data_IF_143175622143
#
_entry.id   IF_143175622143
#
_cell.length_a   1.000
_cell.length_b   1.000
_cell.length_c   1.000
_cell.angle_alpha   90.00
_cell.angle_beta   90.00
_cell.angle_gamma   90.00
#
_symmetry.space_group_name_H-M   'P 1'
#
loop_
_entity.id
_entity.type
_entity.pdbx_description
1 polymer ?
#
# COMPACT_ATOMS: atom_id res chain seq x y z
N UNK A 1 -15.30 11.47 -6.58
CA UNK A 1 -15.05 12.78 -6.74
C UNK A 1 -13.95 13.25 -6.39
N UNK A 2 -13.41 14.07 -6.63
CA UNK A 2 -11.68 14.84 -6.29
C UNK A 2 -11.76 15.82 -6.92
N UNK A 3 -10.18 16.51 -7.05
CA UNK A 3 -9.55 17.39 -8.03
C UNK A 3 -8.85 16.18 -8.49
N UNK A 4 -8.73 17.06 -9.76
CA UNK A 4 -7.46 16.52 -10.96
C UNK A 4 -6.84 17.89 -11.41
N UNK A 5 -5.32 17.58 -12.29
CA UNK A 5 -4.42 18.91 -12.47
C UNK A 5 -4.43 17.98 -14.10
N UNK A 6 -3.62 19.05 -15.01
CA UNK A 6 -3.14 19.37 -16.08
C UNK A 6 -2.32 19.99 -16.01
N UNK A 7 -0.82 19.51 -16.78
CA UNK A 7 -0.07 21.04 -16.82
C UNK A 7 0.54 20.49 -18.32
N UNK A 8 0.97 21.78 -19.12
CA UNK A 8 1.77 21.93 -20.39
C UNK A 8 2.63 22.57 -20.47
N UNK A 9 4.26 22.35 -21.20
CA UNK A 9 4.81 22.68 -21.43
C UNK A 9 4.82 24.16 -22.34
N UNK A 10 5.01 25.34 -22.11
CA UNK A 10 4.83 26.67 -22.73
C UNK A 10 6.24 27.26 -22.56
N UNK A 11 7.13 26.62 -22.68
CA UNK A 11 8.55 27.03 -22.83
C UNK A 11 8.90 27.84 -23.75
N UNK A 12 7.93 27.08 -25.37
CA UNK A 12 8.42 27.53 -26.64
C UNK A 12 7.71 28.90 -26.99
N UNK A 13 6.86 29.37 -26.08
CA UNK A 13 6.05 30.42 -26.36
C UNK A 13 6.66 31.72 -25.55
N UNK A 14 7.85 31.11 -24.42
CA UNK A 14 8.54 32.61 -24.40
C UNK A 14 9.33 33.33 -25.12
N UNK A 15 9.36 34.89 -25.07
CA UNK A 15 10.00 35.54 -25.99
C UNK A 15 10.84 36.27 -25.44
N UNK A 16 11.89 36.36 -25.17
CA UNK A 16 13.70 36.57 -25.09
C UNK A 16 13.66 38.10 -25.82
N UNK A 17 13.95 39.02 -24.63
CA UNK A 17 14.37 40.84 -25.27
C UNK A 17 16.00 40.53 -24.19
N UNK A 18 17.24 40.72 -25.25
CA UNK A 18 18.45 40.72 -24.89
C UNK A 18 18.63 42.35 -24.99
N UNK A 19 19.49 42.45 -23.90
CA UNK A 19 20.16 43.93 -24.01
C UNK A 19 21.05 44.11 -22.34
N UNK A 20 20.88 44.83 -22.05
CA UNK A 20 22.07 44.80 -21.01
C UNK A 20 22.03 43.70 -19.84
N UNK A 21 20.88 43.49 -19.31
CA UNK A 21 20.40 42.25 -19.04
C UNK A 21 19.42 41.49 -20.26
N UNK A 22 19.01 40.08 -19.97
CA UNK A 22 18.08 39.45 -20.38
C UNK A 22 16.88 39.10 -20.06
N UNK A 23 15.90 39.69 -20.28
CA UNK A 23 14.56 39.39 -19.99
C UNK A 23 13.39 38.13 -20.87
N UNK A 24 12.98 37.51 -19.98
CA UNK A 24 12.63 36.41 -20.71
C UNK A 24 10.94 36.57 -20.39
N UNK A 25 9.90 36.71 -21.30
CA UNK A 25 8.46 36.65 -20.99
C UNK A 25 7.64 35.88 -21.27
N UNK A 26 6.22 35.65 -20.94
CA UNK A 26 5.28 34.80 -21.57
C UNK A 26 4.25 36.04 -21.83
N UNK A 27 3.25 35.74 -23.04
CA UNK A 27 2.09 36.24 -23.50
C UNK A 27 1.35 36.75 -22.34
N UNK A 28 0.99 36.62 -21.27
CA UNK A 28 0.31 36.80 -20.29
C UNK A 28 1.05 37.98 -19.26
N UNK A 29 1.63 38.32 -19.83
CA UNK A 29 2.87 39.96 -18.92
C UNK A 29 3.30 39.27 -18.08
N UNK A 30 4.15 38.06 -17.56
CA UNK A 30 4.98 37.48 -16.88
C UNK A 30 5.85 37.17 -17.07
N UNK A 31 6.68 37.51 -16.15
CA UNK A 31 8.26 37.99 -17.13
C UNK A 31 9.27 37.73 -16.13
N UNK A 32 10.53 37.26 -16.22
CA UNK A 32 11.59 37.37 -15.20
C UNK A 32 12.99 37.56 -16.23
N UNK A 33 13.78 38.43 -15.25
CA UNK A 33 15.20 39.15 -15.69
C UNK A 33 16.28 38.48 -15.11
N UNK A 34 17.14 37.88 -15.95
CA UNK A 34 18.60 37.39 -15.67
C UNK A 34 19.60 38.61 -16.11
N UNK A 35 20.74 38.83 -15.19
CA UNK A 35 21.82 39.38 -15.60
C UNK A 35 21.36 41.03 -14.03
N UNK A 36 20.39 40.33 -13.26
CA UNK A 36 19.91 41.48 -12.34
C UNK A 36 20.45 40.97 -10.87
N UNK A 37 20.59 41.98 -9.74
CA UNK A 37 21.54 41.72 -8.63
C UNK A 37 20.19 40.91 -7.88
N UNK A 38 18.97 41.11 -8.45
CA UNK A 38 17.91 40.09 -7.57
C UNK A 38 17.18 40.18 -8.75
N UNK A 39 16.75 38.79 -9.13
CA UNK A 39 15.64 38.36 -9.96
C UNK A 39 14.48 37.26 -9.53
N UNK A 40 13.62 37.98 -10.01
CA UNK A 40 12.26 37.50 -9.68
C UNK A 40 11.82 36.14 -10.47
N UNK A 41 11.55 35.04 -9.80
CA UNK A 41 10.45 33.74 -10.43
C UNK A 41 9.05 34.03 -9.66
N UNK A 42 7.95 33.69 -10.47
CA UNK A 42 6.56 33.59 -10.29
C UNK A 42 6.29 32.26 -10.47
N UNK A 43 5.23 32.24 -10.06
CA UNK A 43 3.90 31.47 -10.43
C UNK A 43 2.93 32.83 -10.50
N UNK A 44 2.19 32.70 -11.22
CA UNK A 44 1.21 33.65 -11.68
C UNK A 44 -0.42 33.05 -12.15
N UNK A 45 -1.60 33.45 -10.96
CA UNK A 45 -3.04 32.95 -11.36
C UNK A 45 -3.29 33.53 -12.65
N UNK A 46 -4.19 32.81 -13.62
CA UNK A 46 -4.55 33.24 -14.46
C UNK A 46 -5.42 33.11 -15.11
N UNK A 47 -6.69 33.30 -15.51
CA UNK A 47 -8.03 32.46 -16.09
C UNK A 47 -7.57 32.73 -17.53
N UNK A 48 -6.49 33.86 -18.07
CA UNK A 48 -6.92 34.12 -19.87
C UNK A 48 -5.74 33.14 -20.38
N UNK A 49 -5.76 32.42 -20.43
CA UNK A 49 -4.66 30.83 -21.05
C UNK A 49 -5.28 31.29 -22.58
N UNK A 50 -6.09 32.07 -23.55
CA UNK A 50 -6.35 31.79 -24.61
C UNK A 50 -4.80 31.98 -25.77
N UNK A 51 -3.73 32.21 -25.02
CA UNK A 51 -2.73 31.96 -26.10
C UNK A 51 -1.86 30.79 -25.50
N UNK A 52 -2.50 29.98 -24.95
CA UNK A 52 -1.55 28.30 -24.86
C UNK A 52 -2.82 27.50 -25.59
N UNK A 53 -3.97 27.81 -26.52
CA UNK A 53 -4.44 27.06 -27.47
C UNK A 53 -3.57 26.98 -28.22
N UNK A 54 -3.64 25.01 -29.10
CA UNK A 54 -3.59 24.55 -29.92
C UNK A 54 -1.91 24.26 -29.29
N UNK A 55 -1.46 24.20 -28.25
CA UNK A 55 -0.45 23.21 -27.92
C UNK A 55 -0.41 21.87 -27.40
N UNK A 56 -1.83 21.36 -26.88
CA UNK A 56 -2.16 20.17 -26.59
C UNK A 56 -3.59 19.79 -26.45
N UNK A 57 -4.27 19.42 -27.14
CA UNK A 57 -5.64 19.23 -26.98
C UNK A 57 -6.09 18.55 -26.25
N UNK A 58 -5.60 17.55 -25.04
CA UNK A 58 -6.63 17.54 -24.27
C UNK A 58 -6.26 18.43 -22.97
N UNK A 59 -5.20 19.20 -23.08
CA UNK A 59 -5.32 20.85 -22.18
C UNK A 59 -6.30 21.35 -22.86
N UNK A 60 -6.82 21.54 -23.86
CA UNK A 60 -7.81 22.50 -24.12
C UNK A 60 -9.03 22.07 -24.17
N UNK A 61 -9.36 21.05 -23.94
CA UNK A 61 -10.60 19.97 -23.71
C UNK A 61 -10.60 20.50 -22.42
N UNK A 62 -10.03 20.38 -21.52
CA UNK A 62 -9.70 20.29 -19.92
C UNK A 62 -9.92 21.66 -19.35
N UNK A 63 -9.60 22.95 -20.21
CA UNK A 63 -9.87 24.57 -19.78
C UNK A 63 -11.09 24.83 -19.30
N UNK A 64 -12.19 24.30 -19.89
CA UNK A 64 -13.77 24.97 -19.37
C UNK A 64 -14.11 24.65 -18.44
N UNK A 65 -13.27 23.33 -17.99
CA UNK A 65 -14.08 22.60 -16.48
C UNK A 65 -13.17 23.03 -15.49
N UNK A 66 -12.16 23.86 -15.49
CA UNK A 66 -10.98 23.69 -14.94
C UNK A 66 -11.55 25.52 -13.70
N UNK A 67 -11.08 25.37 -12.76
CA UNK A 67 -11.32 26.48 -11.72
C UNK A 67 -10.38 27.21 -11.70
N UNK A 68 -9.21 26.69 -11.54
CA UNK A 68 -7.87 27.41 -11.41
C UNK A 68 -6.90 27.46 -12.53
N UNK A 69 -6.10 28.32 -12.89
CA UNK A 69 -5.70 28.33 -14.41
C UNK A 69 -4.52 29.27 -13.70
N UNK A 70 -3.19 28.70 -14.13
CA UNK A 70 -2.01 29.21 -13.49
C UNK A 70 -0.92 29.18 -14.52
N UNK A 71 0.37 30.02 -14.13
CA UNK A 71 1.14 29.69 -15.34
C UNK A 71 2.90 29.83 -14.81
N UNK A 72 3.61 28.76 -14.59
CA UNK A 72 5.11 29.13 -13.42
C UNK A 72 5.70 29.30 -14.65
N UNK A 73 6.84 30.43 -14.34
CA UNK A 73 8.13 31.09 -15.14
C UNK A 73 9.24 30.75 -14.33
N UNK A 74 10.08 30.34 -14.45
CA UNK A 74 11.46 29.99 -13.81
C UNK A 74 12.77 29.79 -14.36
N UNK A 75 13.81 30.26 -14.13
CA UNK A 75 15.12 30.03 -14.29
C UNK A 75 15.58 27.94 -13.94
N UNK A 76 16.11 27.43 -14.86
CA UNK A 76 16.22 26.17 -14.65
C UNK A 76 17.73 25.91 -15.23
N UNK A 77 18.48 24.35 -14.44
CA UNK A 77 19.70 23.82 -14.85
C UNK A 77 18.98 22.92 -15.51
N UNK A 78 18.18 22.64 -15.46
CA UNK A 78 17.61 21.35 -16.13
C UNK A 78 18.08 21.70 -18.14
N UNK A 79 18.84 20.35 -18.49
CA UNK A 79 18.77 20.46 -19.75
C UNK A 79 20.30 20.81 -19.91
N UNK A 80 20.92 21.70 -18.54
CA UNK A 80 22.33 22.53 -19.23
C UNK A 80 23.61 21.20 -19.06
N UNK A 81 24.53 21.23 -19.31
CA UNK A 81 25.83 20.63 -19.09
C UNK A 81 26.62 21.05 -18.08
N UNK A 82 26.96 20.19 -16.60
CA UNK A 82 27.91 20.74 -16.03
C UNK A 82 29.56 20.74 -17.36
N UNK A 83 30.44 21.28 -16.38
CA UNK A 83 31.76 21.10 -16.87
C UNK A 83 32.31 20.26 -15.83
N UNK A 84 33.15 18.81 -16.47
CA UNK A 84 33.44 17.55 -15.18
C UNK A 84 34.57 18.27 -14.63
N UNK A 85 35.60 18.90 -14.99
CA UNK A 85 36.72 19.49 -14.34
C UNK A 85 37.33 20.15 -13.47
N UNK A 86 35.68 20.96 -12.61
CA UNK A 86 36.07 22.17 -11.75
C UNK A 86 35.75 20.88 -10.30
N UNK A 87 36.90 21.57 -9.38
CA UNK A 87 36.51 21.89 -7.90
C UNK A 87 35.33 22.31 -7.43
N UNK A 88 34.35 23.25 -8.11
CA UNK A 88 33.69 23.89 -7.66
C UNK A 88 32.49 23.41 -7.78
N UNK A 89 31.24 23.92 -7.56
CA UNK A 89 30.00 23.16 -7.37
C UNK A 89 29.18 22.76 -8.58
N UNK A 90 28.83 21.85 -9.41
CA UNK A 90 28.37 21.86 -10.59
C UNK A 90 27.65 22.28 -11.33
N UNK A 91 26.69 23.30 -10.69
CA UNK A 91 26.29 24.41 -11.21
C UNK A 91 26.38 25.93 -11.37
N UNK A 92 27.78 25.85 -10.83
CA UNK A 92 28.93 27.22 -11.06
C UNK A 92 29.42 26.75 -12.67
N UNK A 93 29.70 25.68 -13.33
CA UNK A 93 30.41 25.59 -14.02
C UNK A 93 28.99 25.16 -15.23
N UNK A 94 28.31 24.90 -15.05
CA UNK A 94 26.73 24.86 -15.92
C UNK A 94 26.70 25.50 -17.23
N UNK A 95 26.82 25.00 -18.23
CA UNK A 95 26.69 25.81 -19.57
C UNK A 95 25.29 25.52 -20.31
N UNK A 96 24.31 25.81 -20.92
CA UNK A 96 22.96 25.88 -20.91
C UNK A 96 22.79 26.23 -22.66
N UNK A 97 22.53 25.62 -23.65
CA UNK A 97 22.47 25.99 -24.71
C UNK A 97 20.89 25.66 -25.14
N UNK A 98 19.77 27.13 -25.94
CA UNK A 98 20.55 28.25 -25.58
C UNK A 98 20.54 28.70 -24.61
N UNK A 99 20.94 29.21 -23.80
CA UNK A 99 20.64 29.79 -22.11
C UNK A 99 20.91 31.52 -22.39
N UNK A 100 20.37 31.50 -21.18
CA UNK A 100 20.59 33.31 -20.69
C UNK A 100 21.59 33.31 -19.79
N UNK A 101 22.68 34.14 -20.47
CA UNK A 101 23.57 34.98 -19.80
C UNK A 101 23.40 35.61 -18.50
N UNK A 102 23.91 35.40 -17.31
CA UNK A 102 23.00 35.68 -16.22
C UNK A 102 24.33 36.71 -15.23
N UNK A 103 25.48 36.23 -15.74
CA UNK A 103 26.78 36.69 -14.48
C UNK A 103 28.28 36.52 -14.85
N UNK A 104 28.38 36.21 -16.57
CA UNK A 104 29.61 35.30 -17.11
C UNK A 104 30.46 34.22 -16.52
N UNK A 105 29.76 33.76 -15.28
CA UNK A 105 29.95 32.76 -14.66
C UNK A 105 29.56 31.25 -14.99
N UNK A 106 27.84 31.56 -15.24
CA UNK A 106 27.12 30.08 -15.97
C UNK A 106 26.29 30.99 -16.69
N UNK A 107 25.33 30.01 -17.23
CA UNK A 107 24.55 30.24 -17.98
C UNK A 107 23.00 29.53 -17.42
N UNK A 108 21.76 30.28 -17.75
CA UNK A 108 20.65 29.49 -16.46
C UNK A 108 19.48 29.01 -18.38
N UNK A 109 18.77 28.07 -18.53
CA UNK A 109 17.88 27.90 -19.17
C UNK A 109 16.37 28.61 -18.48
N UNK A 110 15.60 28.69 -18.87
CA UNK A 110 14.07 28.80 -18.37
C UNK A 110 13.37 27.80 -18.68
N UNK A 111 12.34 27.31 -17.57
CA UNK A 111 11.39 26.60 -17.57
C UNK A 111 9.53 26.93 -17.94
N UNK A 112 8.87 27.04 -18.28
CA UNK A 112 7.83 27.73 -18.32
C UNK A 112 6.68 26.44 -18.72
N UNK A 113 5.69 26.25 -17.53
CA UNK A 113 4.33 25.63 -17.68
C UNK A 113 3.25 26.27 -17.15
N UNK A 114 2.19 25.50 -18.12
CA UNK A 114 0.92 26.41 -18.00
C UNK A 114 -0.41 25.17 -17.14
N UNK A 115 -0.85 25.47 -16.19
CA UNK A 115 -1.53 24.30 -15.57
C UNK A 115 -2.72 24.80 -15.17
N UNK A 116 -3.54 23.61 -14.89
CA UNK A 116 -5.47 23.65 -14.52
C UNK A 116 -5.44 22.30 -13.40
N UNK A 117 -6.55 23.16 -12.35
CA UNK A 117 -6.91 22.38 -12.01
C UNK A 117 -8.33 22.17 -11.90
N UNK A 118 -9.22 21.51 -12.52
CA UNK A 118 -10.80 21.48 -12.45
C UNK A 118 -11.30 19.98 -11.42
N UNK A 119 -12.70 19.83 -11.42
CA UNK A 119 -13.26 18.56 -10.50
C UNK A 119 -13.27 17.57 -11.45
N UNK A 120 -13.04 16.61 -10.52
CA UNK A 120 -13.37 15.12 -11.80
C UNK A 120 -13.58 13.87 -10.69
N UNK A 121 -13.87 13.05 -11.72
CA UNK A 121 -13.78 11.54 -10.87
C UNK A 121 -12.84 10.70 -10.88
N UNK A 122 -12.06 10.16 -10.27
CA UNK A 122 -11.25 9.02 -10.21
C UNK A 122 -11.26 8.06 -10.03
N UNK A 123 -11.75 6.77 -10.96
CA UNK A 123 -11.90 5.58 -11.20
C UNK A 123 -10.78 5.16 -10.87
N UNK A 124 -10.82 4.27 -9.78
CA UNK A 124 -9.38 3.47 -8.95
C UNK A 124 -10.28 1.75 -9.17
N UNK A 125 -8.83 0.87 -9.15
CA UNK A 125 -9.15 -0.42 -8.71
C UNK A 125 -7.75 -0.30 -7.76
N UNK A 126 -8.87 -0.73 -6.76
CA UNK A 126 -8.51 -1.03 -5.42
C UNK A 126 -8.08 -2.44 -4.96
N UNK A 127 -7.13 -3.02 -4.22
CA UNK A 127 -6.21 -3.88 -4.42
C UNK A 127 -5.67 -4.42 -3.08
N UNK A 128 -6.03 -5.47 -1.78
CA UNK A 128 -5.76 -5.16 -0.60
C UNK A 128 -5.22 -6.96 -0.55
N UNK A 129 -3.65 -6.22 -0.40
CA UNK A 129 -2.80 -7.33 -0.08
C UNK A 129 -1.75 -7.28 1.04
N UNK A 130 -1.98 -8.33 1.84
CA UNK A 130 -1.49 -8.63 3.02
C UNK A 130 -1.41 -7.28 4.67
N UNK A 131 -3.08 -6.72 4.41
CA UNK A 131 -3.49 -5.81 4.43
C UNK A 131 -3.52 -4.46 4.32
N UNK A 132 -2.34 -4.04 3.28
CA UNK A 132 -1.99 -3.20 2.61
C UNK A 132 -3.42 -2.74 1.27
N UNK A 133 -4.22 -1.91 1.46
CA UNK A 133 -4.29 -1.15 0.81
C UNK A 133 -3.69 -0.75 -0.81
N UNK A 134 -3.88 -1.52 -2.17
CA UNK A 134 -2.75 -0.85 -2.90
C UNK A 134 -4.33 -0.23 -3.81
N UNK A 135 -4.38 0.67 -4.25
CA UNK A 135 -4.90 1.95 -5.47
C UNK A 135 -4.32 1.96 -6.47
N UNK A 136 -4.77 1.47 -7.74
CA UNK A 136 -4.39 2.17 -9.21
C UNK A 136 -5.41 3.28 -9.79
N UNK A 137 -5.10 3.89 -10.57
CA UNK A 137 -5.87 4.36 -11.35
C UNK A 137 -6.50 3.69 -12.72
N UNK A 138 -7.77 3.60 -12.95
CA UNK A 138 -8.21 3.28 -14.24
C UNK A 138 -8.58 4.52 -15.54
N UNK A 139 -9.51 5.10 -14.76
CA UNK A 139 -9.68 6.17 -15.75
C UNK A 139 -9.83 7.82 -14.91
N UNK A 140 -9.95 8.94 -15.50
CA UNK A 140 -10.45 10.00 -14.77
C UNK A 140 -11.36 10.54 -15.81
N UNK A 141 -12.33 10.95 -15.18
CA UNK A 141 -14.05 11.94 -15.79
C UNK A 141 -13.62 13.40 -15.28
N UNK A 142 -13.36 14.66 -16.60
CA UNK A 142 -13.38 15.36 -15.79
C UNK A 142 -15.26 16.32 -15.60
N UNK A 143 -15.50 17.00 -14.84
CA UNK A 143 -16.25 18.11 -14.90
C UNK A 143 -16.91 18.62 -16.09
N UNK A 144 -18.26 18.80 -16.35
CA UNK A 144 -18.69 19.73 -17.12
C UNK A 144 -17.93 21.19 -17.07
N UNK A 145 -18.35 21.80 -18.00
CA UNK A 145 -17.91 23.02 -17.88
C UNK A 145 -18.57 24.06 -16.55
N UNK A 146 -17.77 24.68 -16.18
CA UNK A 146 -18.23 25.62 -14.56
C UNK A 146 -19.01 26.29 -15.13
N UNK A 147 -20.23 26.88 -14.34
CA UNK A 147 -21.22 27.89 -14.60
C UNK A 147 -20.77 29.21 -12.96
N UNK A 148 -19.37 29.60 -12.91
CA UNK A 148 -19.21 31.15 -12.07
C UNK A 148 -20.31 32.01 -11.89
N UNK A 149 -21.31 31.74 -12.63
CA UNK A 149 -22.21 33.16 -12.56
C UNK A 149 -23.46 32.57 -11.69
N UNK A 150 -23.95 31.14 -11.60
CA UNK A 150 -24.69 30.40 -10.72
C UNK A 150 -23.75 29.35 -9.98
N UNK A 151 -23.23 30.80 -8.65
CA UNK A 151 -22.59 29.83 -7.47
C UNK A 151 -23.16 28.97 -6.78
N UNK A 152 -25.08 28.93 -7.29
CA UNK A 152 -25.70 28.29 -6.53
C UNK A 152 -25.96 26.83 -6.93
N UNK A 153 -25.68 26.65 -8.64
CA UNK A 153 -25.43 25.48 -8.91
C UNK A 153 -24.43 24.45 -8.95
N UNK A 154 -24.71 22.94 -8.35
CA UNK A 154 -23.60 21.95 -8.20
C UNK A 154 -23.08 22.06 -9.56
N UNK A 155 -21.82 21.47 -9.72
CA UNK A 155 -21.36 20.72 -10.54
C UNK A 155 -21.66 19.14 -10.43
N UNK A 156 -22.34 18.34 -11.17
CA UNK A 156 -22.39 17.09 -11.09
C UNK A 156 -21.59 16.30 -12.31
N UNK A 157 -21.06 15.73 -12.01
CA UNK A 157 -20.54 14.61 -12.85
C UNK A 157 -21.25 13.45 -13.05
N UNK A 158 -21.57 12.54 -13.98
CA UNK A 158 -22.07 11.25 -14.44
C UNK A 158 -20.38 10.21 -14.63
N UNK A 159 -20.98 9.45 -13.77
CA UNK A 159 -19.53 8.37 -13.85
C UNK A 159 -20.46 7.66 -14.80
N UNK A 160 -19.79 7.22 -16.08
CA UNK A 160 -19.85 5.91 -16.98
C UNK A 160 -18.87 5.91 -17.45
N UNK A 161 -18.64 4.61 -17.76
CA UNK A 161 -19.89 3.24 -17.14
C UNK A 161 -19.87 3.38 -15.41
N UNK A 162 -21.23 3.44 -14.78
CA UNK A 162 -21.48 2.62 -13.39
C UNK A 162 -21.95 1.94 -13.12
N UNK A 163 -22.03 1.04 -11.81
CA UNK A 163 -22.76 -0.10 -11.21
C UNK A 163 -23.73 0.53 -10.35
N UNK A 164 -25.35 0.30 -10.69
CA UNK A 164 -25.86 1.42 -9.72
C UNK A 164 -26.17 0.29 -8.78
N UNK A 165 -27.19 0.53 -7.39
CA UNK A 165 -27.40 -0.46 -6.97
C UNK A 165 -28.06 -2.16 -7.15
N UNK A 166 -28.75 -1.52 -7.78
CA UNK A 166 -29.49 -2.95 -8.81
C UNK A 166 -28.92 -3.69 -9.61
N UNK A 167 -27.18 -3.68 -9.17
CA UNK A 167 -26.01 -4.37 -9.91
C UNK A 167 -25.87 -4.02 -11.36
N UNK A 168 -26.29 -3.36 -12.19
CA UNK A 168 -26.94 -2.91 -13.10
C UNK A 168 -25.79 -2.42 -13.83
N UNK A 169 -25.11 -2.18 -15.00
CA UNK A 169 -23.88 -1.62 -15.74
C UNK A 169 -24.96 -0.46 -16.69
N UNK A 170 -24.59 0.81 -16.23
CA UNK A 170 -25.19 2.17 -16.66
C UNK A 170 -23.94 2.66 -17.59
N UNK A 171 -24.48 2.73 -19.23
CA UNK A 171 -23.45 3.19 -20.05
C UNK A 171 -24.27 4.74 -20.24
N UNK A 172 -23.49 5.70 -21.20
CA UNK A 172 -24.14 6.87 -21.44
C UNK A 172 -25.15 6.28 -22.65
N UNK A 173 -25.54 5.21 -23.21
CA UNK A 173 -26.44 5.09 -23.93
C UNK A 173 -27.46 4.38 -23.41
N UNK A 174 -27.53 3.67 -22.21
CA UNK A 174 -28.39 3.53 -21.35
C UNK A 174 -28.86 3.89 -20.11
N UNK A 175 -28.53 5.07 -19.76
CA UNK A 175 -29.04 5.88 -18.88
C UNK A 175 -29.80 7.00 -19.40
N UNK A 176 -29.99 7.69 -20.87
CA UNK A 176 -30.45 7.81 -21.93
C UNK A 176 -31.93 7.85 -21.80
N UNK A 177 -31.80 5.99 -22.08
CA UNK A 177 -32.85 5.59 -21.72
C UNK A 177 -34.03 5.49 -21.04
N UNK A 178 -33.42 5.55 -19.47
CA UNK A 178 -34.09 5.71 -18.62
C UNK A 178 -35.33 6.55 -18.27
N UNK A 179 -36.79 6.32 -17.77
CA UNK A 179 -38.00 7.09 -17.55
C UNK A 179 -37.51 8.48 -16.79
N UNK A 180 -37.95 9.40 -17.37
CA UNK A 180 -37.99 11.11 -16.18
C UNK A 180 -38.28 10.61 -15.06
N UNK A 181 -38.95 9.93 -14.29
CA UNK A 181 -39.41 9.26 -12.56
C UNK A 181 -38.88 7.67 -12.86
N UNK A 182 -38.10 7.16 -12.95
CA UNK A 182 -37.67 5.99 -12.08
C UNK A 182 -37.13 6.41 -10.93
N UNK A 183 -37.74 4.96 -10.41
CA UNK A 183 -36.77 5.41 -8.69
C UNK A 183 -35.75 5.44 -8.26
N UNK A 184 -34.74 6.32 -7.57
CA UNK A 184 -33.52 6.47 -7.37
C UNK A 184 -32.63 7.33 -8.65
N UNK A 185 -33.48 7.88 -9.16
CA UNK A 185 -32.80 9.19 -10.47
C UNK A 185 -33.21 10.03 -10.03
N UNK A 186 -31.97 11.13 -10.52
CA UNK A 186 -32.51 12.45 -10.79
C UNK A 186 -32.44 13.17 -12.00
N UNK A 187 -32.82 13.54 -12.34
CA UNK A 187 -33.24 14.76 -13.77
C UNK A 187 -31.80 15.43 -13.92
N UNK A 188 -30.87 15.20 -14.66
CA UNK A 188 -29.42 15.73 -14.83
C UNK A 188 -29.49 15.98 -16.53
N UNK A 189 -28.93 17.37 -16.77
CA UNK A 189 -28.88 17.67 -18.25
C UNK A 189 -27.40 17.23 -18.57
N UNK A 190 -27.27 16.09 -19.69
CA UNK A 190 -25.96 15.82 -20.20
C UNK A 190 -26.71 15.91 -21.64
N UNK A 191 -25.44 16.75 -22.06
CA UNK A 191 -25.39 17.30 -23.78
C UNK A 191 -26.69 18.28 -23.92
N UNK A 192 -26.98 18.98 -23.47
CA UNK A 192 -28.41 20.22 -23.90
C UNK A 192 -29.78 19.11 -23.38
N UNK A 193 -29.54 17.95 -22.61
CA UNK A 193 -30.64 16.57 -23.00
C UNK A 193 -31.27 16.49 -21.30
N UNK A 194 -32.25 16.85 -20.93
CA UNK A 194 -32.50 16.22 -19.52
C UNK A 194 -32.49 14.89 -19.72
N UNK A 195 -31.97 14.27 -18.72
CA UNK A 195 -31.57 12.72 -18.70
C UNK A 195 -31.86 12.33 -16.90
N UNK A 196 -32.85 10.94 -17.28
CA UNK A 196 -32.89 10.58 -15.64
C UNK A 196 -31.37 9.95 -15.37
N UNK A 197 -30.90 9.87 -14.34
CA UNK A 197 -29.48 9.05 -13.86
C UNK A 197 -29.74 8.67 -12.82
N UNK A 198 -29.37 7.64 -12.24
CA UNK A 198 -28.90 6.92 -10.63
C UNK A 198 -28.43 7.82 -10.19
N UNK A 199 -28.83 7.94 -9.07
CA UNK A 199 -27.84 8.84 -8.19
C UNK A 199 -26.71 8.10 -7.48
N UNK A 200 -26.52 7.20 -7.91
CA UNK A 200 -25.81 6.48 -7.26
C UNK A 200 -24.32 6.49 -8.14
N UNK A 201 -25.00 7.17 -9.76
CA UNK A 201 -23.92 6.94 -10.78
C UNK A 201 -23.77 8.93 -10.74
N UNK A 202 -23.92 9.72 -9.88
CA UNK A 202 -23.66 10.90 -9.69
C UNK A 202 -23.09 11.46 -8.68
N UNK A 203 -21.79 12.15 -9.56
CA UNK A 203 -21.39 12.99 -8.46
C UNK A 203 -21.06 14.26 -8.61
N UNK A 204 -21.69 14.76 -6.91
CA UNK A 204 -21.82 16.21 -7.30
C UNK A 204 -21.33 17.18 -6.06
N UNK A 205 -20.27 18.47 -7.01
CA UNK A 205 -19.85 19.47 -5.70
C UNK A 205 -20.60 20.96 -5.61
N UNK A 206 -20.76 20.95 -4.43
CA UNK A 206 -22.01 22.28 -4.34
C UNK A 206 -21.13 23.35 -4.80
N UNK A 207 -21.59 24.38 -5.49
CA UNK A 207 -20.22 25.65 -6.20
C UNK A 207 -20.32 26.42 -5.49
N UNK A 208 -20.52 26.51 -4.28
CA UNK A 208 -19.72 27.34 -2.68
C UNK A 208 -18.62 26.77 -2.66
N UNK A 209 -18.20 25.68 -2.56
CA UNK A 209 -17.33 24.75 -2.65
C UNK A 209 -16.09 25.39 -3.83
N UNK A 210 -16.65 24.83 -4.59
CA UNK A 210 -15.89 25.23 -6.14
C UNK A 210 -15.37 26.66 -6.13
N UNK A 211 -16.19 27.61 -5.84
CA UNK A 211 -15.74 28.87 -5.69
C UNK A 211 -14.30 29.26 -4.09
N UNK A 212 -15.08 28.17 -3.38
CA UNK A 212 -13.85 28.32 -2.33
C UNK A 212 -12.56 28.07 -2.40
N UNK A 213 -12.27 26.54 -3.51
CA UNK A 213 -11.33 26.37 -3.82
C UNK A 213 -10.38 27.59 -5.36
N UNK A 214 -11.39 27.72 -5.98
CA UNK A 214 -10.88 28.72 -6.54
C UNK A 214 -10.03 30.19 -6.29
N UNK A 215 -10.69 30.44 -5.24
CA UNK A 215 -10.71 31.25 -4.28
C UNK A 215 -8.78 31.72 -3.27
N UNK A 216 -8.92 30.05 -2.84
CA UNK A 216 -7.77 29.47 -2.26
C UNK A 216 -6.89 29.54 -2.94
N UNK A 217 -7.12 28.45 -4.31
CA UNK A 217 -5.89 28.44 -5.18
C UNK A 217 -5.67 29.86 -5.85
N UNK A 218 -6.39 30.79 -6.47
CA UNK A 218 -5.71 32.07 -6.85
C UNK A 218 -4.89 32.83 -5.83
N UNK A 219 -4.79 32.46 -4.01
CA UNK A 219 -4.18 32.95 -3.24
C UNK A 219 -2.86 32.45 -3.39
N UNK A 220 -2.99 31.22 -3.12
CA UNK A 220 -1.87 29.73 -3.23
C UNK A 220 -1.04 29.90 -5.05
N UNK A 221 -1.33 30.45 -5.60
CA UNK A 221 -0.76 30.71 -6.72
C UNK A 221 -0.41 31.96 -7.75
N UNK A 222 -0.47 33.16 -6.65
CA UNK A 222 -0.24 34.04 -7.10
C UNK A 222 0.92 35.48 -6.38
N UNK A 223 2.03 34.41 -6.69
CA UNK A 223 3.14 34.63 -5.82
C UNK A 223 4.36 34.47 -6.28
N UNK A 224 5.32 35.18 -5.64
CA UNK A 224 6.71 35.53 -6.09
C UNK A 224 7.91 34.99 -5.45
N UNK A 225 8.93 34.63 -5.64
CA UNK A 225 10.12 34.35 -4.88
C UNK A 225 11.35 35.29 -5.67
N UNK A 226 12.32 35.53 -5.10
CA UNK A 226 13.40 35.90 -5.73
C UNK A 226 14.62 35.33 -5.40
N UNK A 227 15.72 35.07 -6.42
CA UNK A 227 16.66 34.88 -6.04
C UNK A 227 17.96 35.74 -5.92
N UNK A 228 18.71 35.29 -5.33
CA UNK A 228 20.05 36.14 -5.10
C UNK A 228 21.22 35.40 -6.31
N UNK A 229 21.65 36.94 -7.03
CA UNK A 229 22.83 36.19 -8.40
C UNK A 229 23.56 36.14 -7.81
N UNK A 230 24.18 37.08 -6.55
CA UNK A 230 25.63 37.30 -6.21
C UNK A 230 26.40 36.16 -5.42
N UNK A 231 25.17 34.98 -4.38
CA UNK A 231 25.75 33.91 -4.53
C UNK A 231 25.75 32.56 -5.49
N UNK A 232 25.12 33.42 -6.05
CA UNK A 232 25.28 32.10 -7.85
C UNK A 232 24.79 30.95 -7.57
N UNK A 233 24.32 30.26 -6.17
CA UNK A 233 23.46 29.54 -5.83
C UNK A 233 22.25 29.55 -6.47
N UNK A 234 21.71 28.61 -7.42
CA UNK A 234 20.70 28.72 -7.82
C UNK A 234 19.54 27.61 -6.81
N UNK A 235 19.80 27.43 -6.20
CA UNK A 235 19.24 26.46 -4.88
C UNK A 235 18.95 27.74 -3.63
N UNK A 236 19.69 28.90 -3.81
CA UNK A 236 19.22 29.38 -2.67
C UNK A 236 17.70 30.57 -3.08
N UNK A 237 16.71 30.15 -3.20
CA UNK A 237 15.26 30.59 -3.30
C UNK A 237 14.89 31.18 -2.32
N UNK A 238 14.59 32.52 -2.17
CA UNK A 238 13.70 33.11 -1.08
C UNK A 238 12.47 33.74 -1.25
N UNK A 239 11.65 33.05 -0.77
CA UNK A 239 10.20 32.86 -0.65
C UNK A 239 9.42 33.70 0.07
N UNK A 240 10.01 34.13 1.04
CA UNK A 240 9.73 34.85 2.86
C UNK A 240 8.35 33.69 3.46
N UNK A 241 7.25 34.47 3.33
CA UNK A 241 6.02 33.73 3.41
C UNK A 241 5.35 33.11 2.62
N UNK A 242 5.62 32.60 1.12
CA UNK A 242 5.12 31.72 0.59
C UNK A 242 5.89 30.95 0.00
N UNK A 243 6.48 30.77 0.99
CA UNK A 243 7.85 28.98 1.19
C UNK A 243 7.20 27.73 0.07
N UNK A 244 5.91 27.89 0.07
CA UNK A 244 5.96 26.67 -0.60
C UNK A 244 5.77 26.75 -2.00
N UNK A 245 5.66 28.02 -2.55
CA UNK A 245 6.08 28.29 -3.91
C UNK A 245 7.50 27.91 -4.60
N UNK A 246 8.32 27.58 -3.43
CA UNK A 246 9.88 26.87 -4.02
C UNK A 246 9.78 25.81 -4.15
N UNK A 247 9.00 24.78 -3.88
CA UNK A 247 8.63 23.51 -4.53
C UNK A 247 8.22 23.30 -6.08
N UNK A 248 7.68 24.18 -7.23
CA UNK A 248 7.36 24.64 -8.20
C UNK A 248 9.17 24.46 -8.97
N UNK A 249 10.01 24.99 -8.09
CA UNK A 249 11.46 25.37 -8.83
C UNK A 249 12.53 24.12 -8.66
N UNK A 250 11.96 22.91 -7.93
CA UNK A 250 12.95 22.12 -7.70
C UNK A 250 14.04 22.59 -7.69
N UNK A 251 14.85 23.06 -6.21
CA UNK A 251 15.72 23.63 -6.20
C UNK A 251 16.69 23.71 -7.59
N UNK A 252 16.00 24.52 -8.09
CA UNK A 252 16.53 24.90 -9.43
C UNK A 252 16.76 24.16 -10.82
N UNK A 253 16.31 22.78 -10.39
CA UNK A 253 16.21 22.11 -11.53
C UNK A 253 14.81 21.79 -12.12
N UNK A 254 14.07 22.90 -11.92
CA UNK A 254 12.72 22.21 -13.09
C UNK A 254 12.57 22.21 -14.06
N UNK A 255 11.69 20.87 -14.18
CA UNK A 255 11.04 20.82 -15.37
C UNK A 255 9.89 20.50 -15.16
N UNK A 256 9.11 20.85 -16.91
CA UNK A 256 7.33 20.44 -17.22
C UNK A 256 6.98 19.50 -16.03
N UNK A 257 7.65 18.62 -16.25
CA UNK A 257 7.43 16.66 -15.79
C UNK A 257 7.23 16.98 -13.82
N UNK A 258 8.18 18.02 -13.05
CA UNK A 258 8.18 18.19 -11.85
C UNK A 258 7.52 19.27 -11.30
N UNK A 259 7.06 20.70 -12.27
CA UNK A 259 5.88 21.06 -11.92
C UNK A 259 4.56 20.53 -12.00
N UNK A 260 4.52 19.38 -13.20
CA UNK A 260 3.20 18.65 -12.81
C UNK A 260 2.97 17.52 -11.75
N UNK A 261 4.54 17.07 -11.24
CA UNK A 261 4.08 16.42 -10.15
C UNK A 261 4.22 16.96 -8.87
N UNK A 262 4.56 18.71 -8.88
CA UNK A 262 4.31 19.49 -7.60
C UNK A 262 3.03 19.48 -7.43
N UNK A 263 1.62 20.20 -8.83
CA UNK A 263 1.07 20.33 -8.58
C UNK A 263 0.04 18.80 -8.21
N UNK A 264 0.61 17.80 -8.85
CA UNK A 264 -0.09 16.57 -8.37
C UNK A 264 -0.73 16.23 -6.91
N UNK A 265 0.60 16.14 -6.64
CA UNK A 265 1.02 16.54 -4.72
C UNK A 265 -0.07 17.40 -4.13
N UNK A 266 0.13 18.77 -4.85
CA UNK A 266 -1.17 19.57 -3.73
C UNK A 266 -2.57 19.45 -4.08
N UNK A 267 -2.66 18.89 -5.30
CA UNK A 267 -4.32 17.95 -5.84
C UNK A 267 -4.81 17.01 -5.00
N UNK A 268 -3.60 16.25 -5.10
CA UNK A 268 -3.76 14.78 -4.36
C UNK A 268 -4.45 14.93 -2.69
N UNK A 269 -3.53 15.85 -1.80
CA UNK A 269 -3.98 16.26 -0.39
C UNK A 269 -4.86 16.88 -0.63
N UNK A 270 -5.27 18.05 -1.26
CA UNK A 270 -6.52 18.74 -1.59
C UNK A 270 -7.91 17.79 -1.50
N UNK A 271 -7.46 16.48 -2.29
CA UNK A 271 -8.51 15.38 -2.45
C UNK A 271 -8.61 14.79 -1.48
N UNK A 272 -7.71 14.54 -0.71
CA UNK A 272 -7.87 13.64 0.97
C UNK A 272 -8.76 14.75 1.91
N UNK A 273 -8.14 15.81 1.97
CA UNK A 273 -8.73 16.71 2.56
C UNK A 273 -10.20 16.94 2.65
N UNK A 274 -10.55 16.89 1.22
CA UNK A 274 -12.47 17.40 0.80
C UNK A 274 -12.52 15.38 0.74
N UNK A 275 -11.89 14.89 0.96
CA UNK A 275 -12.93 13.43 1.30
C UNK A 275 -13.09 13.15 2.67
N UNK A 276 -12.32 13.51 3.46
CA UNK A 276 -11.99 13.41 4.46
C UNK A 276 -13.20 14.31 5.62
N UNK A 277 -13.27 15.79 5.29
CA UNK A 277 -14.27 16.91 5.32
C UNK A 277 -15.88 16.48 4.90
N UNK A 278 -15.83 15.89 3.71
CA UNK A 278 -17.28 15.75 3.19
C UNK A 278 -18.31 14.33 3.87
N UNK A 279 -17.95 13.99 4.90
CA UNK A 279 -18.66 13.41 6.10
C UNK A 279 -19.52 14.20 7.03
N UNK A 280 -19.05 15.19 7.80
CA UNK A 280 -18.82 15.83 8.98
C UNK A 280 -18.22 16.86 9.08
N UNK A 281 -18.90 18.01 9.18
CA UNK A 281 -18.76 19.72 10.14
C UNK A 281 -17.91 19.18 10.77
N UNK A 282 -17.64 17.94 11.64
CA UNK A 282 -16.52 17.95 12.54
C UNK A 282 -15.13 17.65 11.85
N UNK A 283 -14.55 18.13 12.26
CA UNK A 283 -12.72 18.24 11.89
C UNK A 283 -12.01 16.78 12.17
N UNK A 284 -12.49 16.40 13.44
CA UNK A 284 -12.56 15.44 14.51
C UNK A 284 -12.93 13.95 14.04
N UNK A 285 -13.80 14.05 13.03
CA UNK A 285 -14.39 12.67 12.91
C UNK A 285 -13.01 12.05 11.78
N UNK A 286 -13.50 10.33 12.79
CA UNK A 286 -12.37 9.53 12.01
C UNK A 286 -13.27 9.28 10.11
N UNK A 287 -12.70 9.14 9.21
CA UNK A 287 -13.03 9.16 8.04
C UNK A 287 -13.01 7.66 7.96
N UNK A 288 -13.72 6.69 8.20
CA UNK A 288 -14.12 5.65 8.15
C UNK A 288 -15.06 4.88 7.13
N UNK A 289 -13.95 5.15 6.00
CA UNK A 289 -14.60 4.49 4.73
C UNK A 289 -15.02 2.80 4.83
N UNK A 290 -16.39 2.52 4.99
CA UNK A 290 -16.76 1.31 4.85
C UNK A 290 -16.90 0.38 3.41
N UNK A 291 -15.99 -0.41 3.21
CA UNK A 291 -16.63 -1.29 1.82
C UNK A 291 -16.71 -2.65 1.84
N UNK A 292 -17.38 -3.00 0.76
CA UNK A 292 -17.26 -4.56 0.75
C UNK A 292 -16.06 -4.98 0.15
N UNK A 293 -15.38 -6.11 0.98
CA UNK A 293 -14.55 -6.94 0.34
C UNK A 293 -14.75 -8.61 0.36
N UNK A 294 -14.53 -9.12 -1.04
CA UNK A 294 -14.76 -9.70 -1.20
C UNK A 294 -13.44 -11.09 -0.84
N UNK A 295 -14.15 -11.54 0.85
CA UNK A 295 -12.94 -12.38 1.50
C UNK A 295 -13.23 -13.17 1.28
N UNK A 296 -12.00 -14.12 0.55
CA UNK A 296 -11.99 -15.68 0.70
C UNK A 296 -11.48 -16.45 1.56
N UNK A 297 -12.97 -17.25 2.21
CA UNK A 297 -12.94 -17.87 3.75
C UNK A 297 -12.26 -19.06 3.71
N UNK A 298 -11.93 -19.85 4.21
CA UNK A 298 -11.50 -21.39 4.05
C UNK A 298 -12.68 -21.96 5.17
N UNK A 299 -14.14 -22.02 4.36
CA UNK A 299 -14.90 -22.97 5.48
C UNK A 299 -14.50 -24.27 5.43
N UNK A 300 -13.75 -24.78 6.62
CA UNK A 300 -13.79 -26.50 7.38
C UNK A 300 -15.20 -26.74 7.72
N UNK A 301 -15.44 -27.82 6.83
CA UNK A 301 -16.80 -28.40 7.71
C UNK A 301 -16.01 -30.06 7.91
N UNK A 302 -16.07 -29.60 9.65
CA UNK A 302 -15.89 -31.00 9.76
C UNK A 302 -16.80 -31.86 10.14
N UNK A 303 -17.02 -33.25 9.13
CA UNK A 303 -18.02 -34.05 9.39
C UNK A 303 -17.66 -34.77 10.76
N UNK A 304 -18.20 -34.98 11.57
CA UNK A 304 -18.44 -35.78 12.64
C UNK A 304 -18.01 -37.59 12.31
N UNK A 305 -18.30 -37.85 10.87
CA UNK A 305 -18.33 -39.17 10.92
C UNK A 305 -17.01 -39.44 10.89
N UNK A 306 -16.05 -38.42 10.31
CA UNK A 306 -14.77 -38.99 10.35
C UNK A 306 -13.99 -39.17 11.77
N UNK A 307 -14.69 -38.41 12.69
CA UNK A 307 -14.23 -38.47 13.75
C UNK A 307 -14.56 -40.13 14.97
N UNK A 308 -14.97 -40.93 14.35
CA UNK A 308 -16.03 -42.10 14.93
C UNK A 308 -14.49 -43.28 14.62
N UNK A 309 -13.79 -43.41 13.50
CA UNK A 309 -12.81 -44.01 13.30
C UNK A 309 -11.67 -43.69 14.57
N UNK A 310 -11.08 -42.69 14.79
CA UNK A 310 -10.31 -42.30 16.07
C UNK A 310 -10.76 -42.68 17.47
N UNK A 311 -12.48 -42.26 18.02
CA UNK A 311 -13.08 -42.46 18.79
C UNK A 311 -12.99 -43.60 18.86
N UNK A 312 -13.50 -45.16 18.11
CA UNK A 312 -13.31 -46.16 18.43
C UNK A 312 -12.46 -46.50 18.89
N UNK A 313 -11.29 -46.46 18.08
CA UNK A 313 -9.43 -46.84 18.63
C UNK A 313 -9.06 -46.79 20.13
N UNK A 314 -9.55 -45.51 20.27
CA UNK A 314 -8.98 -44.63 21.65
C UNK A 314 -9.64 -45.40 23.06
N UNK A 315 -11.36 -46.08 22.30
CA UNK A 315 -12.15 -46.39 23.22
C UNK A 315 -11.50 -47.91 23.48
N UNK A 316 -11.37 -48.80 22.49
CA UNK A 316 -11.37 -49.89 22.43
C UNK A 316 -9.83 -50.00 23.23
N UNK A 317 -8.71 -49.48 23.22
CA UNK A 317 -7.46 -49.51 23.31
C UNK A 317 -7.43 -49.13 25.12
N UNK A 318 -8.06 -48.36 25.46
CA UNK A 318 -8.68 -47.91 26.69
C UNK A 318 -9.15 -49.31 27.71
N UNK A 319 -10.11 -49.54 26.72
CA UNK A 319 -11.32 -50.88 27.64
C UNK A 319 -10.22 -52.39 27.71
N UNK A 320 -9.29 -52.65 26.80
CA UNK A 320 -8.16 -53.47 26.67
C UNK A 320 -7.60 -52.98 27.81
N UNK A 321 -6.95 -51.96 27.94
CA UNK A 321 -6.00 -51.72 29.32
C UNK A 321 -6.58 -51.73 30.69
N UNK A 322 -8.17 -51.26 30.83
CA UNK A 322 -8.68 -51.76 31.84
C UNK A 322 -8.79 -53.21 32.54
N UNK A 323 -9.18 -54.03 31.05
CA UNK A 323 -9.36 -55.59 31.24
C UNK A 323 -8.22 -56.26 32.04
N UNK A 324 -7.04 -55.58 31.07
CA UNK A 324 -5.54 -56.54 31.76
C UNK A 324 -5.24 -55.53 32.72
N UNK A 325 -5.65 -55.00 33.59
CA UNK A 325 -5.36 -54.45 34.98
C UNK A 325 -6.43 -55.55 35.62
N UNK A 326 -7.51 -55.36 35.61
CA UNK A 326 -8.97 -55.67 36.38
C UNK A 326 -8.45 -57.68 36.29
N UNK A 327 -7.86 -58.38 35.29
CA UNK A 327 -7.16 -59.69 35.28
C UNK A 327 -6.42 -59.83 36.02
N UNK A 328 -5.23 -58.79 36.16
CA UNK A 328 -3.68 -59.10 36.76
C UNK A 328 -4.16 -58.78 38.36
N UNK A 329 -5.22 -58.06 38.53
CA UNK A 329 -5.46 -57.48 40.14
C UNK A 329 -6.26 -58.81 40.32
N UNK A 330 -6.97 -59.60 40.20
CA UNK A 330 -8.16 -60.46 40.17
C UNK A 330 -7.09 -61.80 40.40
N UNK A 331 -6.23 -61.89 39.40
CA UNK A 331 -5.28 -63.30 40.11
C UNK A 331 -4.65 -63.08 41.03
N UNK A 332 -3.85 -61.74 41.22
CA UNK A 332 -2.84 -61.84 42.30
C UNK A 332 -3.65 -61.70 43.95
N UNK A 333 -5.27 -61.46 43.55
CA UNK A 333 -6.17 -61.63 44.94
C UNK A 333 -6.95 -63.44 45.25
N UNK A 334 -6.51 -64.09 44.28
CA UNK A 334 -6.98 -65.66 44.88
C UNK A 334 -5.41 -66.61 45.19
N UNK A 335 -4.30 -66.61 44.55
CA UNK A 335 -3.59 -67.87 45.16
C UNK A 335 -2.32 -67.08 45.33
N UNK A 336 -1.85 -67.30 46.40
CA UNK A 336 -0.70 -67.11 46.85
C UNK A 336 0.44 -66.05 46.33
N UNK A 337 1.06 -65.11 46.15
CA UNK A 337 2.07 -64.25 45.95
C UNK A 337 3.09 -65.53 44.22
N UNK A 338 2.37 -65.09 42.99
CA UNK A 338 2.85 -65.37 42.20
C UNK A 338 3.86 -63.62 41.78
N UNK A 339 5.13 -63.59 42.06
CA UNK A 339 5.26 -62.63 41.87
C UNK A 339 5.76 -62.37 40.11
N UNK A 340 5.84 -61.19 39.28
CA UNK A 340 5.68 -61.43 38.05
C UNK A 340 7.75 -61.90 37.75
N UNK A 341 7.88 -62.60 37.97
CA UNK A 341 9.26 -62.99 37.40
C UNK A 341 9.85 -62.49 35.97
N UNK A 342 9.82 -61.16 35.73
CA UNK A 342 9.75 -60.45 34.53
C UNK A 342 11.43 -60.06 34.81
N UNK A 343 12.00 -60.16 35.80
CA UNK A 343 13.83 -59.51 36.08
C UNK A 343 14.53 -60.64 36.28
N UNK A 344 14.66 -61.72 36.98
CA UNK A 344 15.19 -62.61 37.59
C UNK A 344 15.23 -64.30 36.78
N UNK A 345 16.85 -63.98 35.96
CA UNK A 345 16.94 -65.25 35.66
C UNK A 345 16.89 -66.24 36.93
N UNK A 346 17.11 -66.60 37.89
CA UNK A 346 17.72 -67.67 39.04
C UNK A 346 16.46 -68.65 39.12
N UNK A 347 15.08 -68.52 38.91
CA UNK A 347 14.64 -69.34 39.13
C UNK A 347 14.59 -70.61 37.91
N UNK A 348 15.26 -69.89 36.76
CA UNK A 348 15.44 -71.43 36.11
C UNK A 348 16.77 -71.62 35.91
N UNK A 349 17.12 -71.52 36.65
CA UNK A 349 18.98 -72.52 36.79
C UNK A 349 18.49 -73.34 37.67
N UNK A 350 17.78 -73.03 39.12
CA UNK A 350 17.11 -74.05 39.61
C UNK A 350 16.30 -75.30 38.88
N UNK A 351 15.21 -74.85 38.30
CA UNK A 351 14.09 -74.98 37.97
C UNK A 351 14.41 -76.18 36.45
N UNK A 352 15.36 -75.47 35.75
CA UNK A 352 15.73 -76.46 34.63
C UNK A 352 16.73 -75.87 33.60
N UNK A 353 17.55 -75.34 33.70
CA UNK A 353 18.65 -75.48 32.49
C UNK A 353 20.33 -75.66 33.09
N UNK A 354 20.32 -76.10 34.44
CA UNK A 354 21.62 -76.20 34.48
C UNK A 354 21.45 -77.24 36.26
N UNK A 355 21.12 -78.56 35.88
CA UNK A 355 20.70 -79.76 36.92
C UNK A 355 22.38 -79.81 37.13
N UNK A 356 22.73 -79.63 38.32
CA UNK A 356 24.01 -79.96 38.68
C UNK A 356 24.30 -81.52 38.98
N UNK A 357 25.35 -82.42 38.09
CA UNK A 357 25.12 -83.60 37.88
C UNK A 357 25.97 -84.52 39.02
N UNK A 358 25.13 -84.83 39.93
CA UNK A 358 25.01 -85.76 40.85
C UNK A 358 23.91 -85.92 42.10
N UNK A 359 23.25 -84.99 41.73
CA UNK A 359 21.96 -84.82 42.69
C UNK A 359 20.32 -85.65 42.43
N UNK A 360 20.32 -86.42 42.32
CA UNK A 360 19.07 -87.54 42.00
C UNK A 360 18.10 -87.37 42.48
N UNK A 361 17.56 -86.69 43.42
CA UNK A 361 16.45 -86.93 44.33
C UNK A 361 15.61 -85.54 44.83
N UNK A 362 16.25 -84.28 44.66
CA UNK A 362 15.66 -83.40 44.99
C UNK A 362 14.41 -83.05 44.25
N UNK A 363 13.12 -82.40 44.88
CA UNK A 363 12.12 -81.74 44.07
C UNK A 363 12.78 -80.09 43.91
N UNK A 364 13.06 -78.75 43.20
CA UNK A 364 13.73 -77.36 43.30
C UNK A 364 12.70 -76.65 44.36
N UNK A 365 13.52 -76.18 45.09
CA UNK A 365 12.81 -75.10 45.92
C UNK A 365 11.27 -74.52 45.39
N UNK A 366 10.68 -74.68 46.58
CA UNK A 366 9.16 -74.00 46.16
C UNK A 366 8.81 -72.68 46.83
N UNK A 367 9.62 -72.38 47.30
CA UNK A 367 9.68 -71.08 47.93
C UNK A 367 10.67 -69.79 47.62
N UNK A 368 10.56 -68.90 47.62
CA UNK A 368 11.19 -67.52 47.44
C UNK A 368 12.49 -67.04 48.50
N UNK A 369 12.58 -67.48 49.83
CA UNK A 369 13.18 -67.68 51.30
C UNK A 369 13.51 -69.03 50.85
N UNK A 370 13.29 -69.95 50.63
CA UNK A 370 14.20 -71.10 50.62
C UNK A 370 15.09 -71.45 49.10
N UNK A 371 14.95 -70.55 48.27
CA UNK A 371 15.37 -70.05 46.87
C UNK A 371 16.69 -69.39 47.27
N UNK A 372 16.34 -67.84 48.28
CA UNK A 372 17.47 -66.93 48.60
C UNK A 372 18.47 -68.21 49.69
N UNK A 373 18.00 -68.50 50.46
CA UNK A 373 18.47 -69.33 51.40
C UNK A 373 19.48 -70.29 50.58
N UNK A 374 19.21 -71.03 49.88
CA UNK A 374 19.89 -72.16 49.12
C UNK A 374 21.26 -71.20 48.29
N UNK A 375 20.96 -69.99 47.37
CA UNK A 375 21.51 -69.31 46.65
C UNK A 375 22.98 -68.53 47.57
N UNK A 376 22.29 -68.11 49.25
CA UNK A 376 23.49 -67.86 49.58
C UNK A 376 24.60 -68.84 50.24
N UNK A 377 24.32 -69.52 50.02
CA UNK A 377 25.42 -70.89 50.72
C UNK A 377 26.28 -71.66 49.55
N UNK A 378 26.00 -71.04 47.98
CA UNK A 378 26.49 -71.52 46.77
C UNK A 378 27.49 -70.55 46.23
N UNK A 379 28.71 -70.76 46.22
CA UNK A 379 29.45 -69.99 45.25
C UNK A 379 29.95 -70.22 44.02
N UNK A 380 29.52 -69.88 43.14
CA UNK A 380 29.20 -70.14 41.38
C UNK A 380 30.56 -69.27 40.69
N UNK A 381 31.28 -70.27 40.02
CA UNK A 381 32.24 -69.67 38.96
C UNK A 381 31.86 -70.37 37.59
N UNK A 382 31.92 -69.08 37.04
CA UNK A 382 31.50 -70.19 35.66
C UNK A 382 33.03 -70.11 34.87
N UNK A 383 33.28 -71.65 34.92
CA UNK A 383 34.46 -72.28 34.05
C UNK A 383 33.86 -73.24 32.38
N UNK A 384 34.81 -72.97 31.63
CA UNK A 384 34.42 -73.51 30.72
C UNK A 384 35.02 -74.73 30.18
N UNK A 385 33.83 -75.82 30.87
CA UNK A 385 34.05 -77.15 30.95
C UNK A 385 33.84 -77.68 29.22
N UNK A 386 34.88 -78.97 28.96
CA UNK A 386 34.81 -79.27 27.33
C UNK A 386 34.19 -78.95 26.55
N UNK A 387 33.06 -79.44 26.83
CA UNK A 387 31.23 -79.25 25.96
C UNK A 387 30.59 -78.27 26.46
N UNK A 388 30.04 -77.85 27.92
CA UNK A 388 28.88 -76.96 28.56
C UNK A 388 29.46 -76.07 29.33
N UNK A 389 28.64 -75.51 29.53
CA UNK A 389 28.48 -73.87 30.60
C UNK A 389 27.73 -74.42 31.72
N UNK A 390 28.50 -74.93 32.71
CA UNK A 390 28.25 -75.29 33.81
C UNK A 390 27.97 -74.76 35.32
N UNK A 391 27.38 -75.13 36.49
CA UNK A 391 27.14 -74.35 37.54
C UNK A 391 28.37 -75.44 38.44
N UNK A 392 29.99 -74.94 39.05
CA UNK A 392 30.99 -76.67 39.23
C UNK A 392 30.53 -75.62 40.76
N UNK A 393 30.64 -76.79 41.59
CA UNK A 393 30.42 -76.42 42.76
C UNK A 393 31.76 -76.15 43.78
N UNK A 394 32.58 -74.61 44.16
CA UNK A 394 33.85 -74.26 44.86
C UNK A 394 33.73 -75.43 46.22
N UNK A 395 35.04 -75.67 46.18
CA UNK A 395 35.19 -76.86 47.20
C UNK A 395 35.57 -76.06 48.81
#
# INVERSE_FOLDING_TARGET
MGLCHTCIDVTSKTQQKSGSSTTVSLPNGQNITAGALQSWVSVRYNYNQTWTQGIDDEYDALIPSSFAQFTVLSFTLNGCTAKSDSTSAAWETSTCTPGLQNTGRYTLNVVASSCAIYSCIKNLHGSVSNGILQESLISTIPAPKMDFVNIAKNITIVNSPCVASDQKVYTSSNISSLPANAPNTELTEIDGKNVSVPTTCLYQMYGLHARAFDLFFRSYFNNSCWYYDQTARVDSLVCETNWHTSTFFASGFASPSTISSAVGRLVDAATNTFRLAGRTWDEAAPAKVEGDVLRATVCARVEMKWLLGPIVVVTLTAVLLAMVIAVGWAENRMEGFVPVWKGSVLPLLWHGFGRVEGDYGDAGPLTLKELERRAEGVEVKFGMGQMHWGLVRGA
#
